data_IF_620521563123
#
_entry.id   IF_620521563123
#
_cell.length_a   1.000
_cell.length_b   1.000
_cell.length_c   1.000
_cell.angle_alpha   90.00
_cell.angle_beta   90.00
_cell.angle_gamma   90.00
#
_symmetry.space_group_name_H-M   'P 1'
#
loop_
_entity.id
_entity.type
_entity.pdbx_description
1 polymer ?
#
# COMPACT_ATOMS: atom_id res chain seq x y z
N UNK A 1 -34.30 2.58 -19.94
CA UNK A 1 -33.18 2.52 -18.02
C UNK A 1 -31.85 1.64 -18.65
N UNK A 2 -31.27 2.46 -18.98
CA UNK A 2 -29.67 1.38 -19.59
C UNK A 2 -28.82 1.95 -18.60
N UNK A 3 -28.29 1.15 -17.26
CA UNK A 3 -27.06 1.72 -16.31
C UNK A 3 -26.12 1.36 -17.22
N UNK A 4 -25.72 2.17 -17.36
CA UNK A 4 -24.18 1.99 -17.46
C UNK A 4 -23.32 1.01 -16.63
N UNK A 5 -22.93 -0.56 -17.48
CA UNK A 5 -22.40 -1.17 -16.40
C UNK A 5 -20.98 -0.96 -16.56
N UNK A 6 -20.83 -0.32 -14.91
CA UNK A 6 -19.21 0.02 -14.60
C UNK A 6 -18.15 -0.65 -15.16
N UNK A 7 -17.20 -0.70 -16.17
CA UNK A 7 -16.40 -1.55 -16.17
C UNK A 7 -15.83 -1.77 -15.36
N UNK A 8 -15.77 -2.84 -14.55
CA UNK A 8 -15.14 -3.32 -13.25
C UNK A 8 -13.63 -3.71 -14.02
N UNK A 9 -12.73 -2.74 -14.19
CA UNK A 9 -11.67 -2.74 -14.92
C UNK A 9 -10.94 -2.79 -13.54
N UNK A 10 -10.38 -4.47 -13.87
CA UNK A 10 -8.67 -4.78 -13.65
C UNK A 10 -7.82 -3.54 -13.42
N UNK A 11 -7.81 -2.48 -12.63
CA UNK A 11 -7.79 -1.48 -12.22
C UNK A 11 -6.46 -1.98 -11.86
N UNK A 12 -6.05 -2.89 -10.98
CA UNK A 12 -4.60 -3.57 -10.52
C UNK A 12 -3.72 -3.68 -11.33
N UNK A 13 -3.63 -2.70 -12.90
CA UNK A 13 -2.23 -1.97 -13.14
C UNK A 13 -1.56 -1.24 -12.41
N UNK A 14 -0.53 -1.92 -12.29
CA UNK A 14 0.17 -1.78 -10.88
C UNK A 14 0.63 -0.98 -10.24
N UNK A 15 -0.29 -0.29 -9.12
CA UNK A 15 -0.46 0.72 -8.45
C UNK A 15 0.50 1.49 -7.97
N UNK A 16 1.19 2.57 -8.60
CA UNK A 16 2.39 3.19 -7.38
C UNK A 16 2.06 3.23 -6.43
N UNK A 17 3.36 2.61 -4.84
CA UNK A 17 3.34 2.84 -3.72
C UNK A 17 3.67 3.93 -3.46
N UNK A 18 2.55 5.00 -2.63
CA UNK A 18 2.02 6.38 -2.61
C UNK A 18 4.12 6.89 -2.11
N UNK A 19 4.65 6.14 -1.56
CA UNK A 19 5.72 6.54 -0.76
C UNK A 19 7.15 6.34 -1.10
N UNK A 20 7.34 5.08 -2.15
CA UNK A 20 8.34 5.10 -2.98
C UNK A 20 8.35 4.96 -4.64
N UNK A 21 7.01 5.41 -4.77
CA UNK A 21 6.33 5.30 -6.05
C UNK A 21 7.08 3.82 -6.90
N UNK A 22 7.66 2.26 -6.42
CA UNK A 22 7.47 1.48 -7.24
C UNK A 22 6.02 0.89 -7.14
N UNK A 23 5.85 0.53 -8.19
CA UNK A 23 4.33 -0.22 -8.71
C UNK A 23 4.45 -2.06 -7.93
N UNK A 24 2.94 -1.86 -7.40
CA UNK A 24 3.01 -2.91 -6.89
C UNK A 24 1.93 -3.69 -7.16
N UNK A 25 2.29 -5.24 -7.06
CA UNK A 25 1.26 -6.11 -7.63
C UNK A 25 0.06 -5.77 -7.10
N UNK A 26 -1.05 -7.17 -7.47
CA UNK A 26 -2.28 -6.51 -6.87
C UNK A 26 -2.59 -7.31 -5.45
N UNK A 27 -1.66 -8.43 -5.49
CA UNK A 27 -1.80 -9.63 -3.64
C UNK A 27 -0.95 -8.60 -3.00
N UNK A 28 0.00 -7.50 -3.52
CA UNK A 28 0.32 -6.26 -2.09
C UNK A 28 -0.49 -5.05 -2.30
N UNK A 29 -1.62 -5.09 -2.72
CA UNK A 29 -2.48 -3.83 -2.91
C UNK A 29 -3.39 -3.54 -1.04
N UNK A 30 -3.67 -4.85 -0.54
CA UNK A 30 -4.13 -4.89 0.59
C UNK A 30 -2.81 -4.05 1.84
N UNK A 31 -1.71 -4.02 1.59
CA UNK A 31 -0.79 -4.19 2.29
C UNK A 31 -0.72 -2.45 2.25
N UNK A 32 -0.74 -2.19 0.85
CA UNK A 32 -0.77 -0.39 0.12
C UNK A 32 -2.02 0.15 0.85
N UNK A 33 -3.01 -0.08 0.98
CA UNK A 33 -4.14 0.52 1.17
C UNK A 33 -5.06 0.20 2.57
N UNK A 34 -4.60 -1.44 3.46
CA UNK A 34 -4.93 -0.84 4.69
C UNK A 34 -4.02 -0.23 5.57
N UNK A 35 -4.14 0.16 6.92
CA UNK A 35 -3.13 1.01 7.66
C UNK A 35 -2.19 -0.21 8.34
N UNK A 36 -1.36 0.31 8.83
CA UNK A 36 -0.19 -0.24 9.50
C UNK A 36 -0.70 0.11 11.04
N UNK A 37 -0.61 -1.12 12.11
CA UNK A 37 -1.23 -1.09 13.48
C UNK A 37 0.01 -1.61 14.22
N UNK A 38 1.49 -0.59 14.46
CA UNK A 38 2.22 -0.52 14.87
C UNK A 38 2.21 -0.20 16.29
N UNK A 39 1.14 -0.44 16.91
CA UNK A 39 0.73 -0.10 18.45
C UNK A 39 1.13 1.36 18.88
N UNK A 40 2.46 1.49 19.99
CA UNK A 40 2.51 3.14 20.57
C UNK A 40 3.38 3.84 19.18
N UNK A 41 4.03 3.69 18.30
CA UNK A 41 4.23 3.99 17.22
C UNK A 41 3.38 5.14 16.80
N UNK A 42 3.63 6.33 17.01
CA UNK A 42 3.06 7.33 16.64
C UNK A 42 3.80 7.85 14.83
N UNK A 43 4.76 7.07 14.50
CA UNK A 43 5.50 8.11 13.53
C UNK A 43 4.67 6.87 12.28
N UNK A 44 4.53 6.29 12.46
CA UNK A 44 3.82 4.94 11.31
C UNK A 44 2.39 4.74 11.56
N UNK A 45 1.69 4.94 12.43
CA UNK A 45 -0.20 5.03 12.46
C UNK A 45 -0.27 6.05 11.48
N UNK A 46 -1.43 4.97 10.73
CA UNK A 46 -2.01 5.75 9.31
C UNK A 46 -1.33 5.50 8.50
N UNK A 47 -0.19 5.49 8.27
CA UNK A 47 0.92 4.83 7.21
C UNK A 47 0.11 3.14 6.80
N UNK A 48 0.02 2.84 5.45
CA UNK A 48 -0.02 1.69 4.49
C UNK A 48 0.21 0.80 5.61
N UNK A 49 0.40 -0.56 5.51
CA UNK A 49 0.49 -1.72 5.91
C UNK A 49 1.50 -2.43 5.18
N UNK A 50 2.23 -2.25 4.21
CA UNK A 50 3.21 -2.02 3.37
C UNK A 50 4.65 -1.73 3.92
N UNK A 51 4.54 -0.54 5.28
CA UNK A 51 4.81 0.02 6.04
C UNK A 51 5.20 -0.87 7.53
N UNK A 52 7.10 -1.09 7.32
CA UNK A 52 6.96 -1.94 8.58
C UNK A 52 7.96 -0.79 9.94
N UNK A 53 7.39 -0.95 10.87
CA UNK A 53 7.93 -0.02 11.59
C UNK A 53 9.16 -0.91 12.46
N UNK A 54 9.97 0.31 12.56
CA UNK A 54 11.38 0.06 12.84
C UNK A 54 11.48 0.70 14.19
N UNK A 55 10.62 1.18 15.08
CA UNK A 55 10.70 1.71 16.43
C UNK A 55 10.65 3.32 16.55
N UNK A 56 11.66 3.97 15.52
CA UNK A 56 12.15 5.28 15.74
C UNK A 56 11.70 5.54 14.19
N UNK A 57 11.52 4.47 13.13
CA UNK A 57 10.94 5.24 11.42
C UNK A 57 10.86 4.00 10.80
N UNK A 58 9.76 4.64 9.87
CA UNK A 58 9.20 3.66 8.86
C UNK A 58 9.89 3.62 7.28
N UNK A 59 9.82 1.98 7.03
CA UNK A 59 10.40 1.55 5.95
C UNK A 59 9.13 0.86 5.01
N UNK A 60 9.16 1.11 3.74
CA UNK A 60 8.07 0.06 3.14
C UNK A 60 8.79 -1.42 2.81
N UNK A 61 8.48 -2.70 3.67
CA UNK A 61 8.93 -3.63 3.68
C UNK A 61 9.05 -4.80 2.21
N UNK A 62 7.66 -4.19 1.48
CA UNK A 62 7.44 -4.55 0.27
C UNK A 62 8.41 -4.52 -0.68
N UNK A 63 8.88 -3.39 -0.62
CA UNK A 63 10.02 -2.46 -2.01
C UNK A 63 11.29 -2.93 -1.27
N UNK A 64 11.60 -3.45 -0.22
CA UNK A 64 13.14 -2.87 0.51
C UNK A 64 14.18 -3.55 -0.76
N UNK A 65 13.73 -4.95 -0.88
CA UNK A 65 14.38 -5.88 -1.75
C UNK A 65 14.44 -5.69 -3.53
N UNK A 66 13.27 -4.77 -3.94
CA UNK A 66 13.45 -4.46 -5.55
C UNK A 66 13.84 -3.28 -5.35
N UNK A 67 15.26 -3.85 -6.33
CA UNK A 67 16.42 -2.55 -6.45
C UNK A 67 16.71 -2.77 -7.93
#
# INVERSE_FOLDING_TARGET
MNHPSVPQRDTAEHLPCHHCGEAYEPADQARHTEPVHCGPCITCVGKPACFSCRLMYCVCDVHRYRG
#
